data_IF_680929884763
#
_entry.id   IF_680929884763
#
_cell.length_a   1.000
_cell.length_b   1.000
_cell.length_c   1.000
_cell.angle_alpha   90.00
_cell.angle_beta   90.00
_cell.angle_gamma   90.00
#
_symmetry.space_group_name_H-M   'P 1'
#
loop_
_entity.id
_entity.type
_entity.pdbx_description
1 polymer ?
#
# COMPACT_ATOMS: atom_id res chain seq x y z
N UNK A 1 -21.22 -16.75 15.09
CA UNK A 1 -20.41 -17.44 13.95
C UNK A 1 -20.17 -16.61 13.31
N UNK A 2 -18.98 -15.67 12.74
CA UNK A 2 -18.59 -15.31 11.65
C UNK A 2 -18.56 -15.40 10.55
N UNK A 3 -19.57 -15.15 9.24
CA UNK A 3 -19.76 -15.09 8.32
C UNK A 3 -18.68 -15.16 7.09
N UNK A 4 -18.20 -14.48 7.16
CA UNK A 4 -16.68 -13.41 6.44
C UNK A 4 -16.12 -12.26 7.43
N UNK A 5 -15.21 -11.21 6.06
CA UNK A 5 -14.58 -10.65 7.03
C UNK A 5 -14.97 -9.03 6.00
N UNK A 6 -15.10 -8.08 5.85
CA UNK A 6 -15.56 -6.81 5.50
C UNK A 6 -14.64 -5.62 5.61
N UNK A 7 -13.56 -5.37 5.12
CA UNK A 7 -12.81 -3.97 5.25
C UNK A 7 -12.92 -2.58 4.86
N UNK A 8 -13.37 -2.01 5.54
CA UNK A 8 -13.62 -0.29 4.95
C UNK A 8 -11.96 0.28 4.87
N UNK A 9 -11.85 0.61 4.33
CA UNK A 9 -10.37 1.13 4.36
C UNK A 9 -10.40 2.85 4.45
N UNK A 10 -9.62 3.30 5.46
CA UNK A 10 -9.72 4.46 5.84
C UNK A 10 -8.20 5.23 6.71
N UNK A 11 -7.12 4.75 5.11
CA UNK A 11 -5.47 5.48 5.49
C UNK A 11 -4.47 4.38 6.38
N UNK A 12 -4.85 2.90 6.20
CA UNK A 12 -3.75 2.03 6.87
C UNK A 12 -2.16 3.01 7.23
N UNK A 13 -1.67 3.21 8.02
CA UNK A 13 -0.30 3.88 8.35
C UNK A 13 0.51 2.79 9.61
N UNK A 14 1.34 1.68 9.07
CA UNK A 14 1.92 0.87 9.43
C UNK A 14 3.15 0.68 8.99
N UNK A 15 4.34 0.05 9.48
CA UNK A 15 5.59 -0.55 9.36
C UNK A 15 5.44 -1.70 8.70
N UNK A 16 6.40 -1.94 7.66
CA UNK A 16 6.32 -2.85 5.90
C UNK A 16 5.90 -4.58 7.14
N UNK A 17 6.82 -4.91 8.20
CA UNK A 17 6.70 -6.30 9.13
C UNK A 17 5.18 -5.97 9.49
N UNK A 18 4.69 -4.98 10.32
CA UNK A 18 3.40 -4.92 10.79
C UNK A 18 2.23 -5.52 9.37
N UNK A 19 2.23 -4.48 8.49
CA UNK A 19 1.20 -5.12 7.13
C UNK A 19 1.71 -6.04 6.73
N UNK A 20 3.00 -6.72 6.39
CA UNK A 20 3.12 -8.23 6.17
C UNK A 20 2.64 -9.54 7.47
N UNK A 21 2.66 -9.08 8.56
CA UNK A 21 1.72 -10.39 9.57
C UNK A 21 0.47 -10.25 9.26
N UNK A 22 -0.29 -8.86 9.51
CA UNK A 22 -1.94 -8.58 8.67
C UNK A 22 -2.00 -9.54 7.66
N UNK A 23 -1.78 -9.04 6.48
CA UNK A 23 -1.52 -10.13 5.14
C UNK A 23 -1.54 -11.31 5.50
N UNK A 24 -0.49 -11.91 6.16
CA UNK A 24 -0.68 -13.23 6.61
C UNK A 24 -1.82 -13.73 6.97
N UNK A 25 -2.14 -13.28 8.26
CA UNK A 25 -3.33 -13.57 9.12
C UNK A 25 -4.77 -13.51 8.17
N UNK A 26 -4.64 -12.46 7.24
CA UNK A 26 -6.30 -12.68 6.49
C UNK A 26 -5.59 -13.84 5.30
N UNK A 27 -5.11 -14.23 5.15
CA UNK A 27 -4.67 -15.06 4.10
C UNK A 27 -4.55 -16.64 4.82
N UNK A 28 -4.45 -16.19 6.17
CA UNK A 28 -4.71 -17.48 6.86
C UNK A 28 -6.16 -17.82 7.47
N UNK A 29 -7.12 -16.67 7.28
CA UNK A 29 -8.64 -16.69 7.90
C UNK A 29 -9.42 -17.50 6.53
N UNK A 30 -8.56 -16.51 5.01
CA UNK A 30 -9.51 -17.34 3.62
C UNK A 30 -9.44 -19.17 3.95
N UNK A 31 -8.47 -19.41 4.33
CA UNK A 31 -8.24 -20.81 4.52
C UNK A 31 -9.11 -21.63 4.99
N UNK A 32 -9.93 -21.01 6.07
CA UNK A 32 -11.31 -21.35 6.79
C UNK A 32 -12.22 -21.58 5.59
N UNK A 33 -12.17 -21.23 4.64
CA UNK A 33 -13.36 -20.90 3.38
C UNK A 33 -14.42 -19.63 3.71
N UNK A 34 -14.47 -19.01 4.79
CA UNK A 34 -14.61 -17.55 4.59
C UNK A 34 -14.46 -16.48 3.55
N UNK A 35 -15.44 -15.60 3.61
CA UNK A 35 -14.95 -14.56 2.34
C UNK A 35 -14.39 -13.01 2.92
N UNK A 36 -13.96 -12.55 2.27
CA UNK A 36 -13.12 -11.13 2.49
C UNK A 36 -13.61 -10.14 1.38
N UNK A 37 -14.24 -9.06 1.98
CA UNK A 37 -14.89 -8.23 1.27
C UNK A 37 -13.72 -6.98 1.16
N UNK A 38 -13.33 -5.85 0.48
CA UNK A 38 -12.57 -4.38 0.50
C UNK A 38 -12.89 -3.73 0.30
N UNK A 39 -12.95 -2.29 1.00
CA UNK A 39 -14.24 -1.48 0.53
C UNK A 39 -13.45 -0.14 0.26
N UNK A 40 -12.80 1.04 -0.76
CA UNK A 40 -12.53 1.73 -0.36
C UNK A 40 -13.47 2.83 -0.76
N UNK A 41 -14.29 4.00 0.41
CA UNK A 41 -14.52 5.21 0.24
C UNK A 41 -14.15 6.54 -0.75
N UNK A 42 -12.50 6.48 0.11
CA UNK A 42 -12.17 8.01 -0.54
C UNK A 42 -11.40 7.75 -1.43
N UNK A 43 -10.51 6.18 -1.37
CA UNK A 43 -9.23 5.77 -1.84
C UNK A 43 -8.85 4.42 -1.14
N UNK A 44 -7.94 3.91 -1.66
CA UNK A 44 -7.20 2.82 -0.77
C UNK A 44 -5.63 3.32 -1.36
N UNK A 45 -4.78 3.39 -0.42
CA UNK A 45 -3.93 3.82 -0.39
C UNK A 45 -2.75 2.58 -0.67
N UNK A 46 -1.70 2.18 -0.79
CA UNK A 46 -0.74 1.22 -0.86
C UNK A 46 -0.80 0.61 -0.06
N UNK A 47 -0.78 0.67 1.39
CA UNK A 47 -0.44 0.03 2.54
C UNK A 47 -2.13 -0.85 2.58
N UNK A 48 -2.96 0.12 2.19
CA UNK A 48 -4.51 -0.33 2.02
C UNK A 48 -4.69 -1.56 1.17
N UNK A 49 -4.03 -1.21 -0.13
CA UNK A 49 -4.46 -2.08 -1.27
C UNK A 49 -3.51 -3.15 -0.98
N UNK A 50 -2.40 -3.31 -0.47
CA UNK A 50 -1.41 -4.41 0.27
C UNK A 50 -2.26 -5.67 0.87
N UNK A 51 -2.95 -4.69 1.74
CA UNK A 51 -4.49 -5.42 2.89
C UNK A 51 -5.45 -6.34 1.59
N UNK A 52 -5.87 -4.96 1.32
CA UNK A 52 -7.05 -5.72 0.00
C UNK A 52 -6.85 -6.14 -0.86
N UNK A 53 -5.41 -6.44 -1.29
CA UNK A 53 -5.37 -7.67 -2.22
C UNK A 53 -5.27 -9.03 -1.93
N UNK A 54 -5.80 -9.23 -0.90
CA UNK A 54 -6.04 -10.64 -0.01
C UNK A 54 -7.92 -11.01 -0.51
N UNK A 55 -8.47 -10.10 -0.45
CA UNK A 55 -9.65 -10.19 -0.59
C UNK A 55 -10.07 -10.94 -1.72
N UNK A 56 -11.24 -11.33 -1.64
CA UNK A 56 -12.02 -12.18 -2.93
C UNK A 56 -12.77 -10.90 -3.94
N UNK A 57 -12.88 -9.66 -3.18
CA UNK A 57 -13.57 -8.81 -4.28
C UNK A 57 -12.82 -7.50 -3.48
N UNK A 58 -12.23 -6.80 -4.40
CA UNK A 58 -11.95 -4.99 -3.92
C UNK A 58 -13.00 -4.10 -4.69
N UNK A 59 -13.89 -3.69 -3.97
CA UNK A 59 -14.87 -2.30 -4.45
C UNK A 59 -14.51 -1.00 -4.30
N UNK A 60 -14.82 -0.89 -4.69
CA UNK A 60 -14.27 1.18 -5.10
C UNK A 60 -15.50 1.90 -5.12
N UNK A 61 -15.19 2.61 -4.63
CA UNK A 61 -16.59 4.35 -5.09
C UNK A 61 -16.34 4.92 -6.34
N UNK A 62 -16.97 4.98 -7.23
CA UNK A 62 -16.96 4.97 -8.73
C UNK A 62 -15.35 6.77 -8.36
N UNK A 63 -15.89 7.60 -7.56
CA UNK A 63 -14.77 9.06 -7.58
C UNK A 63 -13.88 8.76 -6.70
N UNK A 64 -13.82 7.10 -6.13
CA UNK A 64 -12.59 7.55 -5.84
C UNK A 64 -11.33 6.62 -6.18
N UNK A 65 -10.17 6.67 -5.53
CA UNK A 65 -8.77 6.62 -6.51
C UNK A 65 -8.44 4.91 -5.88
N UNK A 66 -7.08 4.75 -6.30
CA UNK A 66 -5.78 3.63 -6.10
C UNK A 66 -4.54 4.46 -6.08
N UNK A 67 -3.99 4.26 -4.68
CA UNK A 67 -2.50 4.91 -4.73
C UNK A 67 -1.57 3.86 -4.61
N UNK A 68 -0.86 3.79 -5.90
CA UNK A 68 -0.22 2.44 -5.90
C UNK A 68 1.06 3.10 -6.74
N UNK A 69 2.35 3.49 -5.96
CA UNK A 69 3.81 4.12 -6.52
C UNK A 69 4.85 3.60 -6.05
N UNK A 70 5.10 2.28 -5.67
CA UNK A 70 6.30 1.95 -4.89
C UNK A 70 6.75 2.89 -3.70
N UNK A 71 7.99 2.29 -3.55
CA UNK A 71 9.09 3.35 -2.27
C UNK A 71 9.89 4.05 -2.56
N UNK A 72 9.85 5.18 -1.96
CA UNK A 72 11.02 6.18 -2.27
C UNK A 72 11.34 7.04 -0.93
N UNK A 73 12.25 7.62 -1.17
CA UNK A 73 12.50 8.66 -0.07
C UNK A 73 13.26 9.85 -0.98
N UNK A 74 13.12 11.08 0.26
CA UNK A 74 13.92 12.21 -0.07
C UNK A 74 14.81 12.48 1.31
N UNK A 75 16.00 12.74 0.86
CA UNK A 75 16.84 13.40 2.18
C UNK A 75 17.44 14.89 1.81
N UNK A 76 17.13 15.70 2.55
CA UNK A 76 17.83 17.04 2.51
C UNK A 76 19.05 17.23 2.62
N UNK A 77 20.25 17.79 1.55
CA UNK A 77 21.06 17.79 2.13
C UNK A 77 21.63 19.22 2.55
N UNK A 78 22.37 19.72 3.57
CA UNK A 78 22.17 20.87 4.07
C UNK A 78 23.23 21.57 3.95
N UNK A 79 24.81 21.06 3.78
CA UNK A 79 26.27 21.63 4.10
C UNK A 79 26.12 22.88 3.55
N UNK A 80 25.64 23.26 2.14
CA UNK A 80 25.53 24.39 1.65
C UNK A 80 24.97 25.27 2.56
N UNK A 81 24.38 25.01 3.27
CA UNK A 81 23.34 26.05 3.86
C UNK A 81 23.65 26.59 5.15
N UNK A 82 24.39 25.24 5.49
CA UNK A 82 25.22 25.24 6.74
C UNK A 82 27.14 26.45 6.76
N UNK A 83 27.44 26.31 5.59
CA UNK A 83 28.43 26.71 5.08
C UNK A 83 28.20 28.67 4.73
N UNK A 84 26.90 28.53 4.42
CA UNK A 84 26.88 30.00 4.71
C UNK A 84 26.30 30.94 5.61
N UNK A 85 25.81 29.95 6.54
CA UNK A 85 25.57 30.27 7.72
C UNK A 85 27.04 30.26 8.67
N UNK A 86 28.14 29.63 8.23
CA UNK A 86 28.93 29.64 8.89
C UNK A 86 29.48 28.57 10.00
N UNK A 87 28.47 27.32 10.30
CA UNK A 87 28.34 26.78 10.80
C UNK A 87 29.00 25.28 10.40
N UNK A 88 30.42 25.32 11.01
CA UNK A 88 31.27 23.91 10.68
C UNK A 88 30.61 22.42 11.77
N UNK A 89 30.61 21.91 10.83
CA UNK A 89 30.29 20.65 11.64
C UNK A 89 31.47 19.34 11.87
N UNK A 90 31.03 19.15 13.06
CA UNK A 90 32.28 18.26 13.55
C UNK A 90 32.06 16.53 13.09
N UNK A 91 32.03 16.09 12.37
CA UNK A 91 31.62 14.59 12.26
C UNK A 91 32.81 13.48 12.11
N UNK A 92 32.45 12.52 12.92
CA UNK A 92 33.28 11.34 13.06
C UNK A 92 32.93 10.03 12.47
N UNK A 93 32.85 9.56 11.31
CA UNK A 93 32.59 8.66 10.63
C UNK A 93 33.41 7.46 10.49
N UNK A 94 33.13 6.26 11.09
CA UNK A 94 33.75 5.13 10.75
C UNK A 94 32.90 3.88 9.71
N UNK A 95 33.33 4.18 8.06
CA UNK A 95 32.59 2.82 7.51
C UNK A 95 32.35 3.48 6.47
N UNK A 96 32.26 2.77 5.27
CA UNK A 96 31.41 3.34 3.73
C UNK A 96 30.42 3.63 3.76
N UNK A 97 29.73 2.70 4.32
CA UNK A 97 28.08 2.56 4.30
C UNK A 97 27.24 3.56 5.66
N UNK A 98 28.60 4.00 6.35
CA UNK A 98 27.89 5.08 7.62
C UNK A 98 27.06 6.46 7.08
N UNK A 99 25.91 6.16 6.29
CA UNK A 99 25.65 7.31 5.45
C UNK A 99 24.73 8.58 6.40
N UNK A 100 24.25 8.43 7.79
CA UNK A 100 23.57 9.35 8.40
C UNK A 100 23.68 10.46 8.76
N UNK A 101 25.16 10.42 8.56
CA UNK A 101 26.13 12.13 8.22
C UNK A 101 26.16 12.94 7.26
N UNK A 102 25.70 12.14 5.85
CA UNK A 102 25.71 12.28 4.62
C UNK A 102 25.62 14.04 4.23
N UNK A 103 23.91 14.01 5.24
CA UNK A 103 23.17 15.31 4.59
C UNK A 103 24.08 16.67 5.62
N UNK A 104 25.01 16.82 6.42
CA UNK A 104 25.70 17.81 6.83
C UNK A 104 27.41 17.82 6.40
N UNK A 105 27.61 16.73 5.38
CA UNK A 105 29.13 16.88 5.15
C UNK A 105 29.05 16.85 3.57
N UNK A 106 28.25 16.30 3.13
CA UNK A 106 28.14 16.03 1.11
C UNK A 106 26.74 16.94 0.80
N UNK A 107 26.64 17.77 -0.43
CA UNK A 107 25.73 18.22 -1.37
C UNK A 107 24.87 17.47 -1.68
N UNK A 108 25.21 16.08 -2.03
CA UNK A 108 24.01 14.95 -2.69
C UNK A 108 25.02 13.53 -2.00
N UNK A 109 23.81 12.50 -2.46
CA UNK A 109 23.83 10.66 -1.90
C UNK A 109 24.74 10.71 -2.36
N UNK A 110 26.12 9.83 -1.57
CA UNK A 110 27.00 9.44 -1.89
C UNK A 110 26.59 8.17 -2.77
N UNK A 111 27.37 7.39 -3.50
CA UNK A 111 26.91 6.10 -4.39
C UNK A 111 26.69 4.98 -3.64
N UNK A 112 27.61 4.77 -2.35
CA UNK A 112 27.46 3.99 -1.35
C UNK A 112 26.39 3.91 -0.54
N UNK A 113 25.78 4.89 -0.12
CA UNK A 113 24.37 5.46 0.30
C UNK A 113 23.35 5.26 -0.72
N UNK A 114 23.59 5.59 -1.71
CA UNK A 114 22.13 5.12 -3.14
C UNK A 114 22.41 3.52 -3.51
N UNK A 115 23.17 2.73 -3.18
CA UNK A 115 22.92 1.36 -3.31
C UNK A 115 22.56 0.72 -2.55
N UNK A 116 22.86 0.96 -1.13
CA UNK A 116 22.39 0.56 0.12
C UNK A 116 20.47 1.32 0.01
N UNK A 117 20.37 2.24 -0.45
CA UNK A 117 19.37 2.68 0.02
C UNK A 117 18.53 1.84 -1.29
N UNK A 118 18.51 2.05 -2.48
CA UNK A 118 18.13 1.20 -3.37
C UNK A 118 17.88 -0.23 -3.50
N UNK A 119 19.14 -1.00 -2.54
CA UNK A 119 18.77 -2.28 -2.25
C UNK A 119 17.72 -2.71 -1.12
N UNK A 120 17.91 -1.66 -0.13
CA UNK A 120 16.93 -2.12 1.13
C UNK A 120 15.51 -1.33 0.64
N UNK A 121 15.04 -0.51 -0.28
CA UNK A 121 13.67 0.01 -0.98
C UNK A 121 13.13 -1.07 -1.53
N UNK A 122 14.56 -1.58 -2.47
CA UNK A 122 13.98 -2.70 -3.58
C UNK A 122 13.51 -4.06 -2.70
N UNK A 123 14.01 -4.21 -1.85
CA UNK A 123 13.73 -5.70 -1.02
C UNK A 123 12.24 -5.54 -0.95
N UNK A 124 11.56 -4.46 -0.36
CA UNK A 124 10.53 -4.16 0.68
C UNK A 124 9.61 -4.07 -0.62
N UNK A 125 9.90 -3.25 -1.21
CA UNK A 125 9.25 -2.99 -2.57
C UNK A 125 8.58 -4.33 -3.60
N UNK A 126 9.61 -5.55 -3.98
CA UNK A 126 9.83 -6.23 -4.39
C UNK A 126 8.45 -7.62 -3.49
N UNK A 127 8.98 -7.75 -2.35
CA UNK A 127 7.94 -8.41 -1.66
C UNK A 127 6.50 -7.79 -1.59
N UNK A 128 6.57 -6.89 -1.09
CA UNK A 128 4.67 -6.19 -1.23
C UNK A 128 4.19 -6.63 -2.58
N UNK A 129 5.21 -5.91 -3.89
CA UNK A 129 4.65 -5.87 -5.17
C UNK A 129 4.33 -7.50 -5.57
N UNK A 130 5.01 -8.09 -5.63
CA UNK A 130 4.94 -9.59 -5.70
C UNK A 130 4.07 -10.57 -5.30
N UNK A 131 3.82 -9.65 -3.74
CA UNK A 131 2.35 -10.69 -2.89
C UNK A 131 1.26 -10.21 -3.80
N UNK A 132 1.40 -8.66 -4.03
CA UNK A 132 0.03 -8.08 -4.87
C UNK A 132 -0.66 -8.52 -6.23
N UNK A 133 0.75 -8.87 -6.98
CA UNK A 133 0.35 -9.41 -7.88
C UNK A 133 0.11 -11.21 -7.94
N UNK A 134 0.70 -11.75 -7.05
CA UNK A 134 0.18 -13.22 -6.80
C UNK A 134 -1.04 -13.26 -6.73
N UNK A 135 -1.66 -12.41 -5.47
CA UNK A 135 -2.82 -12.37 -4.78
C UNK A 135 -4.07 -12.08 -5.93
N UNK A 136 -4.11 -11.00 -6.70
CA UNK A 136 -4.69 -10.17 -7.77
C UNK A 136 -4.29 -10.98 -9.32
N UNK A 137 -3.48 -12.26 -9.14
CA UNK A 137 -3.40 -12.82 -10.12
C UNK A 137 -2.81 -11.71 -11.75
N UNK A 138 -2.06 -10.74 -11.18
CA UNK A 138 -1.16 -9.93 -12.35
C UNK A 138 0.10 -10.51 -12.16
N UNK A 139 0.56 -10.04 -13.40
CA UNK A 139 2.00 -9.95 -13.38
C UNK A 139 3.01 -8.80 -12.87
N UNK A 140 3.91 -9.59 -11.86
CA UNK A 140 5.07 -8.67 -11.25
C UNK A 140 5.04 -7.69 -11.94
N UNK A 141 5.83 -7.66 -13.17
CA UNK A 141 6.37 -6.65 -14.12
C UNK A 141 4.98 -5.62 -14.74
N UNK A 142 3.90 -6.30 -15.03
CA UNK A 142 3.01 -5.33 -15.53
C UNK A 142 2.28 -4.46 -13.96
N UNK A 143 2.59 -4.84 -12.75
CA UNK A 143 2.46 -3.82 -12.18
C UNK A 143 2.80 -2.91 -11.49
N UNK A 144 4.35 -3.24 -12.24
CA UNK A 144 5.61 -2.18 -11.51
C UNK A 144 5.26 -0.90 -12.65
N UNK A 145 5.44 -1.83 -13.73
CA UNK A 145 4.62 -1.13 -15.03
C UNK A 145 3.90 0.47 -14.53
N UNK A 146 2.14 -0.44 -14.18
CA UNK A 146 1.15 0.52 -13.81
C UNK A 146 1.49 1.14 -12.34
N UNK A 147 2.01 1.03 -11.11
CA UNK A 147 2.83 2.27 -10.81
C UNK A 147 3.82 2.52 -11.19
N UNK A 148 4.42 2.90 -12.36
CA UNK A 148 5.25 3.71 -12.69
C UNK A 148 4.40 5.16 -13.79
N UNK A 149 3.14 4.68 -13.95
CA UNK A 149 2.45 5.24 -14.49
C UNK A 149 1.33 6.26 -13.76
N UNK A 150 1.67 6.55 -12.36
CA UNK A 150 1.01 7.23 -12.02
C UNK A 150 -0.57 7.08 -11.13
N UNK A 151 -0.65 5.61 -11.10
CA UNK A 151 -1.94 4.62 -10.65
C UNK A 151 -3.26 6.06 -9.98
N UNK A 152 -2.98 6.90 -9.37
CA UNK A 152 -3.25 7.42 -8.56
C UNK A 152 -4.25 8.37 -9.45
N UNK A 153 -3.73 8.82 -10.55
CA UNK A 153 -4.51 9.24 -11.72
C UNK A 153 -5.61 8.74 -12.85
N UNK A 154 -5.70 7.74 -12.36
CA UNK A 154 -6.27 6.35 -13.11
C UNK A 154 -7.52 6.94 -12.82
N UNK A 155 -8.65 6.93 -13.85
CA UNK A 155 -10.56 6.65 -13.40
C UNK A 155 -10.57 5.63 -13.13
N UNK A 156 -11.74 5.74 -12.75
CA UNK A 156 -11.98 4.32 -11.93
C UNK A 156 -12.31 3.04 -13.20
N UNK A 157 -12.82 3.72 -14.50
CA UNK A 157 -13.19 2.81 -15.77
C UNK A 157 -11.64 2.08 -15.88
N UNK A 158 -10.86 2.73 -15.79
CA UNK A 158 -9.09 2.00 -15.83
C UNK A 158 -8.67 1.15 -14.52
N UNK A 159 -9.04 1.48 -13.33
CA UNK A 159 -8.80 0.52 -12.39
C UNK A 159 -9.75 -0.62 -12.68
N UNK A 160 -10.61 -0.63 -13.16
CA UNK A 160 -11.43 -2.06 -13.43
C UNK A 160 -10.81 -2.81 -14.40
N UNK A 161 -10.68 -1.80 -15.64
CA UNK A 161 -9.81 -2.86 -17.09
C UNK A 161 -8.43 -3.43 -16.48
N UNK A 162 -7.53 -2.65 -15.49
CA UNK A 162 -6.19 -3.25 -15.36
C UNK A 162 -6.66 -3.69 -14.17
N UNK A 163 -7.38 -4.62 -13.74
CA UNK A 163 -8.27 -5.36 -12.36
C UNK A 163 -7.66 -5.13 -10.96
N UNK A 164 -7.54 -4.01 -11.13
CA UNK A 164 -7.14 -3.78 -9.57
C UNK A 164 -7.89 -3.26 -8.57
N UNK A 165 -9.16 -3.15 -9.13
CA UNK A 165 -10.36 -3.19 -8.70
C UNK A 165 -11.74 -4.66 -9.28
N UNK A 166 -12.35 -4.92 -8.41
CA UNK A 166 -12.92 -6.10 -9.17
C UNK A 166 -14.75 -5.39 -10.12
N UNK A 167 -15.60 -4.14 -8.61
CA UNK A 167 -16.87 -3.66 -8.58
C UNK A 167 -16.42 -1.95 -8.17
N UNK A 168 -16.69 -1.06 -9.28
CA UNK A 168 -17.29 0.45 -8.22
C UNK A 168 -18.79 0.25 -7.85
N UNK A 169 -18.99 0.63 -6.56
CA UNK A 169 -20.33 0.68 -5.80
C UNK A 169 -19.99 1.92 -5.12
N UNK A 170 -20.95 2.77 -4.72
CA UNK A 170 -20.86 3.58 -3.38
C UNK A 170 -21.40 2.94 -2.20
N UNK A 171 -21.39 3.72 -1.69
CA UNK A 171 -21.50 3.00 -0.08
C UNK A 171 -22.60 2.43 0.62
N UNK A 172 -23.75 3.12 0.09
CA UNK A 172 -25.16 2.55 0.15
C UNK A 172 -25.39 1.19 -1.04
N UNK A 173 -24.90 0.93 -1.73
CA UNK A 173 -25.30 -0.15 -2.52
C UNK A 173 -24.14 -1.35 -1.98
N UNK A 174 -22.90 -0.86 -1.27
CA UNK A 174 -22.27 -2.28 -0.28
C UNK A 174 -22.80 -2.85 0.34
N UNK A 175 -24.02 -2.23 1.38
CA UNK A 175 -24.84 -3.16 2.13
C UNK A 175 -25.58 -3.93 1.45
N UNK A 176 -26.50 -3.66 0.20
CA UNK A 176 -26.78 -4.67 -0.60
C UNK A 176 -25.96 -5.67 -0.86
N UNK A 177 -24.79 -5.39 -1.43
CA UNK A 177 -23.44 -6.63 -1.55
C UNK A 177 -23.39 -7.38 -0.49
N UNK A 178 -23.16 -6.83 0.68
CA UNK A 178 -23.04 -7.50 2.23
C UNK A 178 -24.10 -8.78 2.25
N UNK A 179 -25.73 -7.96 2.47
CA UNK A 179 -26.61 -8.84 2.91
C UNK A 179 -26.41 -10.04 2.00
N UNK A 180 -26.45 -9.60 0.56
CA UNK A 180 -26.55 -10.99 -0.47
C UNK A 180 -25.50 -12.03 -0.21
N UNK A 181 -24.33 -11.44 0.22
CA UNK A 181 -23.34 -12.14 0.84
C UNK A 181 -23.25 -13.30 1.75
N UNK A 182 -24.06 -12.43 2.97
CA UNK A 182 -24.85 -13.24 3.95
C UNK A 182 -25.62 -14.13 4.50
N UNK A 183 -26.26 -13.64 3.52
CA UNK A 183 -28.20 -13.92 3.22
C UNK A 183 -28.77 -13.49 4.51
N UNK A 184 -28.58 -12.23 4.56
CA UNK A 184 -29.67 -11.36 5.77
C UNK A 184 -30.42 -10.66 4.87
N UNK A 185 -31.59 -10.45 4.94
CA UNK A 185 -32.87 -9.99 4.42
C UNK A 185 -33.30 -8.51 4.59
N UNK A 186 -33.58 -7.79 4.14
CA UNK A 186 -33.67 -6.48 4.33
C UNK A 186 -34.22 -5.80 5.25
N UNK A 187 -34.94 -6.46 5.70
CA UNK A 187 -35.94 -6.03 7.25
C UNK A 187 -34.92 -6.56 8.21
N UNK A 188 -33.79 -7.19 8.62
CA UNK A 188 -33.16 -7.47 9.61
C UNK A 188 -31.62 -6.60 9.50
N UNK A 189 -31.00 -6.27 10.62
CA UNK A 189 -30.20 -5.84 10.96
C UNK A 189 -28.38 -6.49 10.56
N UNK A 190 -27.40 -6.25 9.74
CA UNK A 190 -26.47 -6.80 9.34
C UNK A 190 -26.00 -6.73 10.72
N UNK A 191 -25.35 -7.81 11.28
CA UNK A 191 -24.43 -8.01 12.67
C UNK A 191 -23.05 -7.64 12.46
N UNK A 192 -22.49 -6.13 12.77
CA UNK A 192 -21.17 -5.97 12.49
C UNK A 192 -20.47 -6.74 14.10
N UNK A 193 -19.45 -7.48 14.39
CA UNK A 193 -18.47 -7.64 15.51
C UNK A 193 -17.15 -6.64 14.65
N UNK A 194 -17.23 -5.83 15.71
CA UNK A 194 -15.64 -5.24 15.13
C UNK A 194 -15.12 -5.42 16.49
#
# INVERSE_FOLDING_TARGET
RVDGFFIEFNGVSAAPATLEKVHKALKEFKKSGKWIAAYGHEGINQADYYLASVADSIYLNPVGSVDLHGLGGMTPYMKKLLDKVGVEMQIVRVGTFKSAVEPYMLDDMSEANRLQTEHYLGIIWNEMRDCIAKDRKLQSAALNTLCDSVVVTFKADRLLKEKLVDKLVYRNQMEDILRARTKVDKDEDLNFVS
#
